data_IF_972557466579
#
_entry.id   IF_972557466579
#
_cell.length_a   1.000
_cell.length_b   1.000
_cell.length_c   1.000
_cell.angle_alpha   90.00
_cell.angle_beta   90.00
_cell.angle_gamma   90.00
#
_symmetry.space_group_name_H-M   'P 1'
#
loop_
_entity.id
_entity.type
_entity.pdbx_description
1 polymer ?
#
# COMPACT_ATOMS: atom_id res chain seq x y z
N UNK A 1 -46.05 27.09 -46.73
CA UNK A 1 -46.28 26.79 -45.69
C UNK A 1 -45.75 25.43 -44.80
N UNK A 2 -46.58 24.35 -45.53
CA UNK A 2 -46.06 22.68 -45.02
C UNK A 2 -44.65 22.77 -45.73
N UNK A 3 -43.86 23.17 -46.52
CA UNK A 3 -42.79 22.97 -46.97
C UNK A 3 -41.23 23.40 -45.45
N UNK A 4 -42.03 24.36 -45.03
CA UNK A 4 -40.72 25.16 -44.41
C UNK A 4 -41.02 24.05 -42.84
N UNK A 5 -42.23 24.36 -42.90
CA UNK A 5 -42.34 22.95 -41.48
C UNK A 5 -41.63 21.84 -41.68
N UNK A 6 -41.49 21.22 -43.08
CA UNK A 6 -40.78 20.26 -43.23
C UNK A 6 -39.30 20.13 -43.38
N UNK A 7 -38.70 21.37 -43.41
CA UNK A 7 -37.51 22.26 -43.46
C UNK A 7 -36.81 22.03 -42.15
N UNK A 8 -37.95 22.63 -40.66
CA UNK A 8 -37.30 23.02 -39.90
C UNK A 8 -37.24 21.63 -39.18
N UNK A 9 -38.25 20.70 -39.25
CA UNK A 9 -38.32 19.15 -38.62
C UNK A 9 -37.05 18.44 -39.25
N UNK A 10 -36.47 18.64 -40.92
CA UNK A 10 -35.20 17.77 -40.76
C UNK A 10 -34.05 18.66 -40.11
N UNK A 11 -33.89 19.87 -39.92
CA UNK A 11 -32.46 20.64 -39.43
C UNK A 11 -32.83 19.58 -38.35
N UNK A 12 -33.60 20.03 -37.51
CA UNK A 12 -34.07 19.40 -36.12
C UNK A 12 -33.76 18.01 -36.08
N UNK A 13 -34.00 17.14 -36.86
CA UNK A 13 -33.29 15.55 -36.64
C UNK A 13 -31.93 15.44 -37.24
N UNK A 14 -31.29 16.24 -38.00
CA UNK A 14 -29.52 16.80 -38.12
C UNK A 14 -29.02 16.75 -36.38
N UNK A 15 -29.44 17.88 -35.51
CA UNK A 15 -28.73 18.18 -34.32
C UNK A 15 -29.28 16.69 -33.11
N UNK A 16 -29.66 15.64 -33.29
CA UNK A 16 -30.58 14.86 -32.88
C UNK A 16 -29.18 13.66 -32.78
N UNK A 17 -28.57 13.44 -33.55
CA UNK A 17 -27.13 12.80 -33.94
C UNK A 17 -25.91 13.14 -33.58
N UNK A 18 -25.73 14.37 -32.46
CA UNK A 18 -24.65 14.69 -31.82
C UNK A 18 -24.01 14.32 -30.36
N UNK A 19 -25.29 12.92 -30.05
CA UNK A 19 -24.95 12.85 -28.27
C UNK A 19 -24.47 11.75 -28.17
N UNK A 20 -23.29 11.13 -29.28
CA UNK A 20 -21.80 10.49 -28.54
C UNK A 20 -21.14 11.39 -27.90
N UNK A 21 -21.63 11.41 -26.29
CA UNK A 21 -20.19 11.63 -25.65
C UNK A 21 -19.32 10.91 -25.14
N UNK A 22 -18.06 10.54 -26.35
CA UNK A 22 -17.24 9.82 -26.54
C UNK A 22 -16.32 9.38 -24.63
N UNK A 23 -16.23 10.24 -24.18
CA UNK A 23 -15.77 10.32 -23.01
C UNK A 23 -15.71 9.95 -21.52
N UNK A 24 -17.27 9.57 -21.99
CA UNK A 24 -18.64 9.17 -20.53
C UNK A 24 -17.96 8.08 -20.06
N UNK A 25 -17.36 7.16 -20.55
CA UNK A 25 -16.20 6.04 -20.49
C UNK A 25 -15.23 5.90 -19.76
N UNK A 26 -14.64 6.93 -20.57
CA UNK A 26 -13.31 7.27 -19.95
C UNK A 26 -13.05 8.24 -19.03
N UNK A 27 -12.90 7.26 -17.63
CA UNK A 27 -13.10 8.28 -16.41
C UNK A 27 -12.09 7.74 -15.48
N UNK A 28 -10.98 8.88 -15.27
CA UNK A 28 -9.93 8.18 -14.58
C UNK A 28 -10.49 7.82 -12.59
N UNK A 29 -10.00 7.05 -12.42
CA UNK A 29 -10.59 6.86 -11.08
C UNK A 29 -9.97 7.70 -10.05
N UNK A 30 -11.41 8.59 -9.27
CA UNK A 30 -11.53 9.69 -8.53
C UNK A 30 -10.41 8.80 -7.11
N UNK A 31 -10.60 7.58 -6.82
CA UNK A 31 -10.33 6.85 -5.38
C UNK A 31 -9.31 6.27 -5.27
N UNK A 32 -8.46 6.69 -6.25
CA UNK A 32 -6.70 6.19 -6.41
C UNK A 32 -5.96 6.78 -7.07
N UNK A 33 -4.97 6.90 -6.51
CA UNK A 33 -3.71 7.53 -6.65
C UNK A 33 -2.94 7.04 -8.18
N UNK A 34 -2.89 7.75 -9.30
CA UNK A 34 -2.12 7.22 -10.19
C UNK A 34 -0.69 6.69 -10.42
N UNK A 35 0.11 6.02 -10.35
CA UNK A 35 1.45 5.31 -10.92
C UNK A 35 2.11 6.87 -10.82
N UNK A 36 1.45 7.65 -11.79
CA UNK A 36 2.99 8.41 -12.87
C UNK A 36 2.77 9.60 -11.60
N UNK A 37 1.50 9.86 -10.99
CA UNK A 37 1.62 10.90 -9.80
C UNK A 37 1.95 10.78 -8.48
N UNK A 38 2.28 9.08 -8.05
CA UNK A 38 2.61 8.62 -6.75
C UNK A 38 4.23 9.23 -7.41
N UNK A 39 5.06 8.78 -8.46
CA UNK A 39 6.34 8.82 -8.35
C UNK A 39 6.86 10.90 -9.07
N UNK A 40 5.92 11.69 -9.31
CA UNK A 40 6.20 12.72 -9.90
C UNK A 40 5.80 13.85 -8.53
N UNK A 41 5.56 13.22 -7.46
CA UNK A 41 5.05 13.69 -6.35
C UNK A 41 5.94 13.73 -4.93
N UNK A 42 6.30 14.41 -4.35
CA UNK A 42 7.06 14.26 -2.80
C UNK A 42 6.37 13.68 -2.01
N UNK A 43 5.55 14.21 -1.18
CA UNK A 43 4.33 13.74 -0.54
C UNK A 43 4.31 12.59 -0.83
N UNK A 44 3.67 12.13 -2.29
CA UNK A 44 3.19 11.08 -2.25
C UNK A 44 4.53 9.58 -2.22
N UNK A 45 5.32 10.35 -2.67
CA UNK A 45 6.45 9.54 -1.96
C UNK A 45 6.85 9.02 -0.91
N UNK A 46 6.82 10.17 -0.29
CA UNK A 46 6.73 10.07 1.43
C UNK A 46 5.62 9.30 1.87
N UNK A 47 4.34 9.33 1.63
CA UNK A 47 3.16 8.51 2.24
C UNK A 47 3.48 7.31 1.67
N UNK A 48 3.79 6.86 0.62
CA UNK A 48 4.30 5.20 0.30
C UNK A 48 4.82 4.63 1.10
N UNK A 49 6.45 5.57 1.45
CA UNK A 49 7.74 5.30 2.21
C UNK A 49 7.17 5.01 3.70
N UNK A 50 6.16 5.94 4.26
CA UNK A 50 5.35 5.75 6.00
C UNK A 50 4.94 4.50 5.52
N UNK A 51 4.00 3.85 4.85
CA UNK A 51 3.13 2.85 4.96
C UNK A 51 4.32 1.19 4.56
N UNK A 52 5.66 1.68 4.07
CA UNK A 52 6.52 0.21 4.02
C UNK A 52 7.05 0.77 5.34
N UNK A 53 6.87 1.46 6.01
CA UNK A 53 7.87 1.71 7.57
C UNK A 53 6.46 0.97 8.67
N UNK A 54 5.24 1.43 8.56
CA UNK A 54 4.18 0.89 9.73
C UNK A 54 4.36 -0.71 9.21
N UNK A 55 4.70 -1.37 7.90
CA UNK A 55 4.64 -2.51 8.11
C UNK A 55 5.81 -3.29 8.25
N UNK A 56 6.34 -2.74 8.43
CA UNK A 56 8.01 -3.71 9.22
C UNK A 56 7.34 -3.90 10.33
N UNK A 57 7.63 -5.24 10.63
CA UNK A 57 7.65 -5.64 12.19
C UNK A 57 7.99 -5.11 13.61
N UNK A 58 7.72 -4.72 14.15
CA UNK A 58 7.94 -3.97 15.33
C UNK A 58 7.67 -5.27 16.92
N UNK A 59 7.57 -6.08 17.18
CA UNK A 59 7.17 -7.09 18.48
C UNK A 59 5.94 -5.85 19.15
N UNK A 60 5.31 -6.02 19.53
CA UNK A 60 3.66 -5.31 20.18
C UNK A 60 4.24 -5.11 21.37
N UNK A 61 5.26 -4.77 22.07
CA UNK A 61 5.38 -4.23 23.26
C UNK A 61 4.21 -3.39 24.10
N UNK A 62 2.76 -4.07 23.47
CA UNK A 62 1.63 -3.99 24.06
C UNK A 62 1.46 -4.69 25.37
N UNK A 63 0.63 -4.11 26.43
CA UNK A 63 0.49 -5.18 27.45
C UNK A 63 -0.59 -5.95 27.54
N UNK A 64 -0.48 -7.02 26.19
CA UNK A 64 -1.57 -8.11 26.02
C UNK A 64 -1.53 -9.06 26.94
N UNK A 65 -2.47 -8.83 28.25
CA UNK A 65 -1.95 -10.24 29.00
C UNK A 65 -3.12 -11.68 28.33
N UNK A 66 -2.05 -12.33 28.57
CA UNK A 66 -2.48 -13.36 27.42
C UNK A 66 -2.28 -14.15 26.44
N UNK A 67 -1.32 -12.96 25.60
CA UNK A 67 -0.75 -13.30 24.47
C UNK A 67 1.00 -13.86 24.63
N UNK A 68 1.39 -14.94 24.30
CA UNK A 68 2.73 -15.51 23.67
C UNK A 68 3.80 -14.48 23.33
N UNK A 69 4.01 -13.60 23.76
CA UNK A 69 5.08 -12.54 23.62
C UNK A 69 6.58 -13.95 22.81
N UNK A 70 7.50 -12.84 22.37
CA UNK A 70 8.72 -13.94 21.58
C UNK A 70 9.99 -14.65 24.05
N UNK A 71 9.31 -13.39 24.50
CA UNK A 71 9.85 -13.22 26.07
C UNK A 71 9.34 -14.47 26.71
N UNK A 72 8.36 -14.90 26.42
CA UNK A 72 7.67 -16.05 27.32
C UNK A 72 7.84 -17.77 26.42
N UNK A 73 8.92 -17.65 25.35
CA UNK A 73 9.44 -18.76 24.77
C UNK A 73 10.83 -18.99 25.72
N UNK A 74 11.23 -17.90 25.52
CA UNK A 74 13.00 -17.74 25.80
C UNK A 74 13.25 -17.84 27.29
N UNK A 75 12.42 -17.66 28.33
CA UNK A 75 12.70 -18.34 29.72
C UNK A 75 12.80 -16.80 30.13
N UNK A 76 13.43 -15.62 29.70
CA UNK A 76 13.08 -14.67 29.76
C UNK A 76 11.89 -13.67 30.26
N UNK A 77 10.65 -14.28 30.41
CA UNK A 77 9.78 -13.60 31.18
C UNK A 77 8.62 -14.53 31.37
N UNK A 78 8.15 -14.67 32.29
CA UNK A 78 6.82 -16.03 32.87
C UNK A 78 5.59 -14.85 33.56
N UNK A 79 4.30 -15.67 33.04
CA UNK A 79 3.34 -14.92 33.61
C UNK A 79 3.29 -14.43 35.15
N UNK A 80 3.28 -13.58 35.85
CA UNK A 80 3.38 -12.79 36.86
C UNK A 80 1.81 -12.71 37.22
N UNK A 81 1.19 -13.04 37.11
CA UNK A 81 -0.27 -13.36 37.68
C UNK A 81 -0.73 -14.41 38.92
N UNK A 82 -1.00 -14.09 39.94
CA UNK A 82 -1.86 -15.30 40.87
C UNK A 82 -3.33 -16.34 40.40
N UNK A 83 -3.73 -15.88 39.44
CA UNK A 83 -5.24 -16.13 38.41
C UNK A 83 -4.68 -16.92 37.82
N UNK A 84 -4.64 -18.12 37.09
CA UNK A 84 -4.46 -18.63 35.78
C UNK A 84 -3.44 -19.80 35.58
N UNK A 85 -3.54 -20.01 34.45
CA UNK A 85 -1.71 -21.56 34.45
C UNK A 85 -1.31 -20.47 33.97
N UNK A 86 0.39 -21.63 34.38
CA UNK A 86 1.58 -20.92 33.92
C UNK A 86 1.25 -20.99 32.20
N UNK A 87 1.99 -20.04 31.55
CA UNK A 87 1.95 -20.37 29.97
C UNK A 87 2.99 -21.12 29.51
N UNK A 88 2.49 -22.58 29.40
CA UNK A 88 3.37 -23.36 29.17
C UNK A 88 3.45 -23.45 27.40
N UNK A 89 4.25 -22.85 26.94
CA UNK A 89 4.32 -22.22 25.34
C UNK A 89 5.05 -23.93 24.98
N UNK A 90 4.16 -24.18 24.18
CA UNK A 90 4.60 -25.30 23.05
C UNK A 90 4.48 -24.50 22.44
N UNK A 91 6.06 -24.21 21.86
CA UNK A 91 6.52 -23.21 20.75
C UNK A 91 5.52 -23.51 19.71
N UNK A 92 4.50 -22.80 19.30
CA UNK A 92 4.21 -23.32 18.16
C UNK A 92 4.90 -22.49 16.84
N UNK A 93 5.58 -23.20 15.75
CA UNK A 93 6.56 -22.84 14.84
C UNK A 93 5.79 -22.20 14.13
N UNK A 94 4.96 -22.25 14.06
CA UNK A 94 3.35 -21.49 13.00
C UNK A 94 3.49 -19.80 13.37
N UNK A 95 3.81 -19.88 14.94
CA UNK A 95 3.76 -18.41 15.55
C UNK A 95 5.34 -17.23 14.68
N UNK A 96 6.19 -18.35 14.79
CA UNK A 96 7.02 -17.48 14.42
C UNK A 96 7.65 -17.90 12.78
N UNK A 97 6.55 -18.16 12.10
CA UNK A 97 7.08 -18.08 10.49
C UNK A 97 6.19 -16.77 10.42
N UNK A 98 7.12 -15.76 9.41
CA UNK A 98 7.16 -15.04 8.62
C UNK A 98 6.94 -14.96 7.52
N UNK A 99 6.11 -14.36 6.88
CA UNK A 99 5.64 -14.68 5.34
C UNK A 99 5.74 -13.44 4.45
N UNK A 100 6.97 -12.36 4.31
CA UNK A 100 6.81 -11.04 4.19
C UNK A 100 7.16 -10.56 2.28
N UNK A 101 6.84 -12.23 1.95
CA UNK A 101 7.07 -11.69 0.48
C UNK A 101 6.31 -10.70 0.18
N UNK A 102 5.02 -10.54 0.26
CA UNK A 102 4.35 -8.69 -0.16
C UNK A 102 5.02 -8.02 0.48
N UNK A 103 5.45 -7.67 1.26
CA UNK A 103 6.05 -6.47 1.67
C UNK A 103 7.30 -6.03 0.90
N UNK A 104 8.35 -7.40 0.92
CA UNK A 104 9.48 -7.16 -0.38
C UNK A 104 8.94 -6.84 -1.79
N UNK A 105 7.89 -7.69 -2.10
CA UNK A 105 7.38 -7.12 -3.51
C UNK A 105 6.79 -5.68 -3.81
N UNK A 106 6.48 -4.91 -2.39
CA UNK A 106 6.39 -3.46 -2.23
C UNK A 106 7.90 -2.50 -2.54
N UNK A 107 8.50 -3.40 -2.03
CA UNK A 107 10.03 -2.79 -1.47
C UNK A 107 10.23 -2.81 -3.16
N UNK A 108 10.12 -3.90 -3.72
CA UNK A 108 11.11 -4.09 -5.18
C UNK A 108 10.42 -3.15 -6.13
N UNK A 109 9.00 -3.05 -5.99
CA UNK A 109 8.16 -1.77 -6.95
C UNK A 109 8.61 -0.38 -6.71
N UNK A 110 8.40 -0.04 -5.38
CA UNK A 110 9.65 0.59 -5.33
C UNK A 110 10.78 1.54 -5.49
N UNK A 111 11.65 -0.07 -5.36
CA UNK A 111 12.85 0.46 -5.76
C UNK A 111 13.05 1.16 -7.56
N UNK A 112 12.16 0.09 -8.14
CA UNK A 112 12.47 -0.33 -9.71
C UNK A 112 11.52 1.49 -10.13
N UNK A 113 11.10 1.94 -9.35
CA UNK A 113 9.87 2.90 -10.10
C UNK A 113 10.35 4.34 -9.44
N UNK A 114 10.93 4.17 -8.49
CA UNK A 114 11.67 5.78 -7.59
C UNK A 114 12.72 6.04 -8.92
N UNK A 115 13.61 5.45 -9.47
CA UNK A 115 14.65 5.34 -10.50
C UNK A 115 13.83 6.47 -11.76
N UNK A 116 12.46 6.06 -11.95
CA UNK A 116 11.99 6.94 -13.17
C UNK A 116 11.23 8.47 -12.96
N UNK A 117 11.76 8.59 -11.52
CA UNK A 117 10.67 10.30 -11.12
C UNK A 117 11.75 11.01 -11.67
N UNK A 118 11.41 12.45 -11.83
CA UNK A 118 12.26 13.73 -12.02
C UNK A 118 11.95 14.31 -10.62
N UNK A 119 12.04 13.62 -9.35
CA UNK A 119 11.96 14.03 -8.14
C UNK A 119 13.77 14.97 -7.86
N UNK A 120 13.95 15.45 -7.19
CA UNK A 120 15.11 15.88 -6.73
C UNK A 120 15.88 14.66 -6.20
N UNK A 121 17.63 14.69 -6.84
CA UNK A 121 18.35 13.41 -6.78
C UNK A 121 18.68 13.22 -5.31
N UNK A 122 18.57 14.17 -4.25
CA UNK A 122 19.54 13.59 -2.99
C UNK A 122 18.24 13.16 -2.02
N UNK A 123 17.43 13.13 -2.58
CA UNK A 123 16.01 12.38 -1.98
C UNK A 123 15.22 11.03 -2.66
N UNK A 124 15.92 11.63 -3.76
CA UNK A 124 15.47 9.60 -4.45
C UNK A 124 16.55 8.88 -4.05
N UNK A 125 18.11 9.24 -3.64
CA UNK A 125 19.44 8.11 -3.11
C UNK A 125 18.99 8.19 -1.40
N UNK A 126 18.62 9.17 -0.65
CA UNK A 126 17.14 8.61 0.75
C UNK A 126 16.27 7.56 0.56
N UNK A 127 15.35 7.57 -0.35
CA UNK A 127 14.57 7.08 -0.37
C UNK A 127 15.22 5.53 -0.83
N UNK A 128 15.57 5.41 -1.74
CA UNK A 128 16.39 4.11 -2.31
C UNK A 128 17.18 3.34 -1.57
N UNK A 129 18.18 4.46 -0.05
CA UNK A 129 18.73 3.93 0.88
C UNK A 129 17.62 3.36 2.10
N UNK A 130 16.32 3.96 2.19
CA UNK A 130 15.66 3.16 2.95
C UNK A 130 14.80 2.10 2.40
N UNK A 131 14.54 1.90 0.85
CA UNK A 131 13.93 1.13 0.93
C UNK A 131 14.59 -0.39 0.79
N UNK A 132 15.65 -0.26 0.54
CA UNK A 132 16.81 -1.19 0.95
C UNK A 132 17.04 -1.77 1.93
N UNK A 133 17.30 -0.60 3.04
CA UNK A 133 17.11 -1.21 4.14
C UNK A 133 15.70 -1.73 5.12
N UNK A 134 14.15 -1.38 4.32
CA UNK A 134 13.05 -2.09 4.51
C UNK A 134 12.90 -3.55 3.79
N UNK A 135 13.33 -3.38 2.71
CA UNK A 135 13.89 -4.99 2.25
C UNK A 135 14.56 -5.85 3.32
N UNK A 136 15.83 -5.36 3.47
CA UNK A 136 16.69 -6.21 3.89
C UNK A 136 16.11 -6.93 5.20
N UNK A 137 15.22 -5.67 5.68
CA UNK A 137 15.06 -6.22 7.35
C UNK A 137 13.76 -7.92 6.93
N UNK A 138 12.80 -6.94 6.38
CA UNK A 138 11.86 -8.28 5.57
C UNK A 138 12.78 -9.58 5.49
N UNK A 139 13.45 -9.70 4.65
CA UNK A 139 14.64 -11.02 4.50
C UNK A 139 15.17 -11.53 5.80
N UNK A 140 15.67 -10.44 6.46
CA UNK A 140 16.16 -10.97 7.78
C UNK A 140 15.16 -11.52 8.77
N UNK A 141 14.22 -11.28 8.73
CA UNK A 141 12.78 -11.44 9.56
C UNK A 141 12.50 -13.13 9.52
N UNK A 142 12.25 -13.39 7.99
CA UNK A 142 12.05 -14.69 7.74
C UNK A 142 13.20 -15.80 7.76
N UNK A 143 14.57 -15.23 7.86
CA UNK A 143 15.57 -15.94 7.49
C UNK A 143 15.77 -16.88 9.21
#
# INVERSE_FOLDING_TARGET
MKSIKLLVLSLCGLFSMSSCVNDFLDRDPMDIISEDLVWSNENAVNAYMAGMYEDMFVEPHAWLINWGTLGHYTDESMRSYSWGYPYTPVLDLSSLQQWEYNKIRIANVFLQNIQTSTLNEDLKQRWTAEAHFVRAFHYFTMA
#
